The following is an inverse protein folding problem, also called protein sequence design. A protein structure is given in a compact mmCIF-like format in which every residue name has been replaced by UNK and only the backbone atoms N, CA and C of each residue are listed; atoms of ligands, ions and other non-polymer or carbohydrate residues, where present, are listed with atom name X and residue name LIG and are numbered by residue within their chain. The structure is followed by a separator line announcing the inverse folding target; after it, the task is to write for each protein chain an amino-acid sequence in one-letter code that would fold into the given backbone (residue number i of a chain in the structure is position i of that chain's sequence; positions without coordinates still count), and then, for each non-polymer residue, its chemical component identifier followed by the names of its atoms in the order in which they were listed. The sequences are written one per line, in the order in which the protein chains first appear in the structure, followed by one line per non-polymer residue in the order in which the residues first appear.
data_IF_753598278650
#
_entry.id   IF_753598278650
#
_cell.length_a   1.000
_cell.length_b   1.000
_cell.length_c   1.000
_cell.angle_alpha   90.00
_cell.angle_beta   90.00
_cell.angle_gamma   90.00
#
_symmetry.space_group_name_H-M   'P 1'
#
loop_
_entity.id
_entity.type
_entity.pdbx_description
1 polymer ?
#
# COMPACT_ATOMS: atom_id res chain seq x y z
N UNK A 1 12.47 -7.72 -18.33
CA UNK A 1 11.20 -6.62 -17.04
C UNK A 1 11.29 -5.29 -17.86
N UNK A 2 10.23 -4.91 -17.82
CA UNK A 2 10.10 -3.30 -18.30
C UNK A 2 10.35 -2.16 -17.40
N UNK A 3 10.43 -0.97 -18.00
CA UNK A 3 10.84 0.07 -16.66
C UNK A 3 9.92 0.04 -15.85
N UNK A 4 8.17 -0.16 -16.16
CA UNK A 4 7.21 0.29 -15.47
C UNK A 4 7.37 -0.64 -13.97
N UNK A 5 7.47 -2.20 -14.70
CA UNK A 5 8.03 -2.76 -13.63
C UNK A 5 8.84 -3.02 -12.35
N UNK A 6 10.51 -2.95 -12.99
CA UNK A 6 11.45 -1.62 -12.36
C UNK A 6 11.33 -0.76 -11.52
N UNK A 7 10.43 0.44 -11.82
CA UNK A 7 10.54 1.49 -11.31
C UNK A 7 9.10 1.09 -10.22
N UNK A 8 7.98 -0.20 -10.27
CA UNK A 8 7.55 -0.83 -9.28
C UNK A 8 8.29 -1.11 -8.01
N UNK A 9 8.89 -2.46 -8.53
CA UNK A 9 9.82 -3.17 -7.34
C UNK A 9 10.84 -1.91 -6.65
N UNK A 10 10.97 -0.90 -6.92
CA UNK A 10 12.11 0.50 -6.25
C UNK A 10 10.77 1.43 -5.62
N UNK A 11 9.73 1.04 -6.14
CA UNK A 11 8.82 2.12 -4.95
C UNK A 11 8.54 1.32 -3.87
N UNK A 12 8.20 -0.02 -3.64
CA UNK A 12 7.80 -0.99 -3.10
C UNK A 12 9.55 -1.39 -1.93
N UNK A 13 10.49 -1.65 -2.61
CA UNK A 13 11.43 -1.17 -1.81
C UNK A 13 11.69 -0.04 -1.00
N UNK A 14 11.82 0.86 -2.08
CA UNK A 14 11.80 2.55 -1.35
C UNK A 14 10.49 2.46 0.10
N UNK A 15 9.35 2.20 -0.16
CA UNK A 15 8.63 2.06 1.11
C UNK A 15 8.58 1.42 2.17
N UNK A 16 9.42 -0.25 1.84
CA UNK A 16 10.08 -0.90 2.90
C UNK A 16 11.08 -0.72 3.45
N UNK A 17 11.79 0.19 3.20
CA UNK A 17 13.52 1.03 3.83
C UNK A 17 12.73 1.88 4.89
N UNK A 18 11.85 2.52 4.26
CA UNK A 18 11.37 4.12 5.21
C UNK A 18 11.14 3.32 6.66
N UNK A 19 9.82 2.33 5.69
CA UNK A 19 9.48 1.85 7.51
C UNK A 19 10.48 0.65 8.25
N UNK A 20 11.16 0.14 7.95
CA UNK A 20 12.63 0.02 8.28
C UNK A 20 12.97 1.18 9.50
N UNK A 21 13.17 1.90 8.98
CA UNK A 21 13.95 3.10 9.60
C UNK A 21 12.71 3.88 10.57
N UNK A 22 11.82 3.96 9.97
CA UNK A 22 11.10 5.20 11.14
C UNK A 22 10.07 4.45 12.13
N UNK A 23 10.02 2.88 12.28
CA UNK A 23 9.19 2.36 12.89
C UNK A 23 9.06 2.40 14.28
N UNK A 24 10.57 2.52 14.80
CA UNK A 24 10.71 2.71 15.94
C UNK A 24 11.57 4.48 16.71
N UNK A 25 10.49 4.95 15.87
CA UNK A 25 10.29 6.52 16.61
C UNK A 25 8.84 6.27 17.10
N UNK A 26 9.12 6.94 18.58
CA UNK A 26 9.02 7.12 19.88
C UNK A 26 8.06 8.10 19.97
N UNK A 27 7.18 8.00 20.68
CA UNK A 27 5.91 9.54 21.28
C UNK A 27 6.89 10.80 21.80
N UNK A 28 7.87 10.61 22.68
CA UNK A 28 8.57 11.59 23.06
C UNK A 28 9.42 11.90 22.05
N UNK A 29 10.07 11.55 21.26
CA UNK A 29 10.40 12.16 19.25
C UNK A 29 9.83 12.69 18.37
N UNK A 30 8.27 12.63 18.84
CA UNK A 30 7.63 13.48 17.48
C UNK A 30 7.73 14.68 17.66
N UNK A 31 8.10 15.65 18.74
CA UNK A 31 8.41 16.59 18.67
C UNK A 31 9.81 17.03 18.61
N UNK A 32 10.48 16.03 18.87
CA UNK A 32 12.37 16.72 18.04
C UNK A 32 12.39 17.56 17.06
N UNK A 33 13.58 18.93 16.85
CA UNK A 33 13.81 19.69 15.88
C UNK A 33 14.30 19.13 14.84
N UNK A 34 13.62 18.93 13.64
CA UNK A 34 14.19 18.63 12.14
C UNK A 34 14.82 19.63 11.51
N UNK A 35 15.73 20.47 11.37
CA UNK A 35 16.76 21.32 10.65
C UNK A 35 15.98 21.62 8.86
N UNK A 36 16.17 22.83 8.91
CA UNK A 36 15.67 22.75 7.56
C UNK A 36 15.60 24.55 7.52
N UNK A 37 15.55 25.28 5.92
CA UNK A 37 14.76 26.28 5.58
C UNK A 37 13.85 26.99 6.35
N UNK A 38 12.79 26.16 6.42
CA UNK A 38 11.89 26.34 7.30
C UNK A 38 11.67 24.69 8.58
N UNK A 39 12.14 25.76 9.91
CA UNK A 39 11.96 24.82 10.74
C UNK A 39 10.77 23.52 11.00
N UNK A 40 10.84 22.42 11.32
CA UNK A 40 9.94 21.75 11.75
C UNK A 40 9.98 20.51 12.69
N UNK A 41 9.58 19.78 12.87
CA UNK A 41 9.73 18.65 14.10
C UNK A 41 9.16 17.31 13.27
N UNK A 42 9.94 16.11 14.00
CA UNK A 42 9.44 14.93 13.51
C UNK A 42 8.19 14.66 12.95
N UNK A 43 7.24 15.07 13.57
CA UNK A 43 5.53 15.00 13.27
C UNK A 43 5.10 15.45 12.51
N UNK A 44 5.70 16.79 11.90
CA UNK A 44 5.56 17.23 10.56
C UNK A 44 6.06 16.45 9.36
N UNK A 45 7.50 16.39 9.72
CA UNK A 45 8.19 15.08 8.48
C UNK A 45 6.92 13.98 8.14
N UNK A 46 6.11 13.56 8.91
CA UNK A 46 5.82 12.54 8.54
C UNK A 46 4.33 12.82 7.87
N UNK A 47 3.55 13.90 8.34
CA UNK A 47 2.91 14.75 7.41
C UNK A 47 3.26 15.13 6.18
N UNK A 48 4.14 15.75 5.86
CA UNK A 48 4.84 15.93 4.67
C UNK A 48 4.78 14.78 3.62
N UNK A 49 5.26 13.50 4.13
CA UNK A 49 5.90 12.29 3.89
C UNK A 49 4.24 11.67 2.80
N UNK A 50 3.06 12.07 3.87
CA UNK A 50 1.80 12.11 3.35
C UNK A 50 1.39 12.67 2.24
N UNK A 51 1.63 13.83 2.07
CA UNK A 51 1.47 14.97 1.51
C UNK A 51 1.71 15.01 0.30
N UNK A 52 3.06 14.77 0.26
CA UNK A 52 4.27 14.69 -1.00
C UNK A 52 3.32 13.30 -2.20
N UNK A 53 3.07 12.30 -1.31
CA UNK A 53 3.08 11.21 -2.01
C UNK A 53 1.49 11.65 -2.64
N UNK A 54 0.37 12.21 -1.82
CA UNK A 54 -0.67 12.76 -2.56
C UNK A 54 -0.55 13.53 -3.89
N UNK A 55 0.39 14.70 -3.59
CA UNK A 55 0.36 16.01 -4.62
C UNK A 55 0.99 15.28 -5.82
N UNK A 56 1.99 14.10 -5.78
CA UNK A 56 2.48 13.50 -7.19
C UNK A 56 1.51 12.26 -7.53
N UNK A 57 0.72 11.88 -6.74
CA UNK A 57 -0.27 10.76 -7.35
C UNK A 57 -1.16 11.68 -8.38
N UNK A 58 -1.29 13.09 -7.47
CA UNK A 58 -2.10 14.18 -8.99
C UNK A 58 -1.68 14.59 -10.05
N UNK A 59 -0.31 14.79 -9.79
CA UNK A 59 0.45 14.97 -11.03
C UNK A 59 0.56 13.94 -11.64
N UNK A 60 0.69 12.50 -11.60
CA UNK A 60 0.60 11.27 -12.51
C UNK A 60 -0.61 11.34 -13.44
N UNK A 61 -1.60 11.47 -12.10
CA UNK A 61 -3.10 12.09 -12.81
C UNK A 61 -3.59 13.08 -14.18
N UNK A 62 -2.50 13.99 -13.72
CA UNK A 62 -2.56 15.07 -14.65
C UNK A 62 -2.02 14.52 -16.11
N UNK A 63 -0.72 13.66 -15.51
CA UNK A 63 0.34 13.15 -17.14
C UNK A 63 -0.61 12.09 -17.56
N UNK A 64 -1.33 11.38 -17.24
CA UNK A 64 -1.59 10.67 -17.84
C UNK A 64 -2.87 11.17 -19.00
N UNK A 65 -3.41 11.72 -18.49
CA UNK A 65 -4.73 12.93 -19.04
C UNK A 65 -3.76 13.46 -20.34
N UNK A 66 -2.89 14.04 -19.88
CA UNK A 66 -2.37 15.17 -21.17
C UNK A 66 -1.48 14.26 -22.30
N UNK A 67 -0.77 12.97 -21.69
CA UNK A 67 -0.45 11.59 -23.11
C UNK A 67 -2.16 11.22 -23.33
N UNK A 68 -3.37 11.73 -23.38
CA UNK A 68 -4.40 11.03 -23.92
C UNK A 68 -4.20 9.39 -22.99
N UNK A 69 -3.81 8.86 -22.13
CA UNK A 69 -3.96 7.30 -21.72
C UNK A 69 -4.94 7.62 -20.78
N UNK A 70 -6.69 6.56 -21.13
CA UNK A 70 -7.38 6.71 -19.61
C UNK A 70 -7.33 5.29 -19.14
N UNK A 71 -7.56 4.99 -18.33
CA UNK A 71 -7.28 4.15 -17.28
C UNK A 71 -8.79 3.19 -17.92
N UNK A 72 -8.63 2.04 -18.19
CA UNK A 72 -10.07 1.35 -17.90
C UNK A 72 -10.73 0.78 -16.73
N UNK A 73 -11.67 0.36 -16.61
CA UNK A 73 -12.51 0.13 -15.46
C UNK A 73 -11.95 -0.80 -14.85
N UNK A 74 -11.15 -2.20 -15.40
CA UNK A 74 -10.30 -3.06 -14.39
C UNK A 74 -9.05 -1.93 -13.40
N UNK A 75 -8.45 -1.46 -14.63
CA UNK A 75 -7.61 -0.62 -14.26
C UNK A 75 -7.80 0.55 -13.25
N UNK A 76 -8.68 0.94 -13.29
CA UNK A 76 -9.38 1.89 -11.91
C UNK A 76 -9.81 1.00 -10.64
N UNK A 77 -10.25 -0.20 -10.65
CA UNK A 77 -10.93 -1.07 -9.76
C UNK A 77 -9.31 -1.44 -8.96
N UNK A 78 -8.05 -2.01 -9.97
CA UNK A 78 -7.44 -2.08 -9.56
C UNK A 78 -6.08 -1.27 -8.44
N UNK A 79 -6.34 0.28 -9.04
CA UNK A 79 -5.94 1.37 -7.96
C UNK A 79 -6.60 1.36 -6.89
N UNK A 80 -7.72 1.02 -7.15
CA UNK A 80 -8.77 1.26 -5.98
C UNK A 80 -8.18 0.30 -4.45
N UNK A 81 -8.36 -1.16 -5.43
CA UNK A 81 -7.09 -2.26 -4.40
C UNK A 81 -6.10 -1.99 -3.89
N UNK A 82 -5.02 -1.39 -5.23
CA UNK A 82 -3.73 -0.98 -4.18
C UNK A 82 -3.69 -0.11 -3.00
N UNK A 83 -4.74 1.21 -3.05
CA UNK A 83 -4.83 1.61 -2.16
C UNK A 83 -5.84 1.30 -0.52
N UNK A 84 -6.42 -0.05 -1.03
CA UNK A 84 -7.06 -0.75 0.33
C UNK A 84 -5.05 -1.78 0.66
N UNK A 85 -4.88 -1.95 -0.42
CA UNK A 85 -4.18 -2.90 0.36
C UNK A 85 -2.88 -2.40 1.23
N UNK A 86 -2.60 -0.65 0.86
CA UNK A 86 -1.47 -0.08 1.52
C UNK A 86 -2.10 0.24 2.81
N UNK A 87 -3.40 0.50 3.07
CA UNK A 87 -3.94 0.47 4.47
C UNK A 87 -4.31 -0.26 5.19
N UNK A 88 -4.23 -1.97 4.82
CA UNK A 88 -4.02 -3.07 5.16
C UNK A 88 -2.91 -3.49 5.90
N UNK A 89 -1.77 -3.14 4.74
CA UNK A 89 -0.09 -3.42 5.00
C UNK A 89 0.12 -1.99 6.33
N UNK A 90 -0.53 -1.17 6.20
CA UNK A 90 -0.19 -0.18 7.16
C UNK A 90 -0.37 -0.41 8.33
N UNK A 91 -1.89 -1.13 8.79
CA UNK A 91 -2.09 -2.14 10.14
C UNK A 91 -1.07 -2.69 10.88
N UNK A 92 -0.42 -3.47 10.11
CA UNK A 92 0.77 -4.48 10.51
C UNK A 92 1.37 -3.61 11.17
N UNK A 93 1.82 -2.53 11.11
CA UNK A 93 2.97 -1.93 11.35
C UNK A 93 3.05 -1.87 13.51
N UNK A 94 2.07 -2.21 13.40
CA UNK A 94 2.05 -1.94 15.39
C UNK A 94 1.90 -3.81 15.83
N UNK A 95 1.94 -4.45 15.27
CA UNK A 95 2.13 -5.86 15.55
C UNK A 95 2.96 -6.47 15.95
N UNK A 96 3.37 -7.19 16.90
CA UNK A 96 4.77 -8.42 17.55
C UNK A 96 4.50 -9.40 16.67
N UNK A 97 5.30 -10.22 16.50
CA UNK A 97 5.53 -11.13 16.07
C UNK A 97 4.44 -12.37 17.00
N UNK A 98 4.54 -12.27 17.86
CA UNK A 98 3.10 -12.37 19.24
C UNK A 98 2.13 -12.43 18.40
N UNK A 99 1.62 -10.85 18.18
CA UNK A 99 0.39 -10.72 18.23
C UNK A 99 -0.01 -11.61 16.42
N UNK A 100 0.50 -11.91 15.95
CA UNK A 100 0.45 -12.78 14.79
C UNK A 100 -1.09 -13.16 14.47
N UNK A 101 -0.67 -14.47 15.75
CA UNK A 101 -1.34 -15.47 16.15
C UNK A 101 -2.61 -15.68 17.14
N UNK A 102 -2.77 -14.43 18.01
CA UNK A 102 -3.91 -13.98 19.04
C UNK A 102 -4.61 -13.41 18.51
N UNK A 103 -5.59 -14.44 18.57
CA UNK A 103 -7.16 -14.31 18.57
C UNK A 103 -7.58 -13.20 19.76
N UNK A 104 -8.76 -12.19 19.39
CA UNK A 104 -8.38 -10.99 20.23
C UNK A 104 -10.44 -11.23 21.35
N UNK A 105 -11.09 -12.54 20.91
CA UNK A 105 -11.91 -12.99 21.54
C UNK A 105 -12.17 -14.71 21.16
N UNK A 106 -12.86 -15.19 21.89
CA UNK A 106 -13.20 -16.27 21.27
C UNK A 106 -13.63 -16.75 20.02
N UNK A 107 -14.05 -17.13 19.05
CA UNK A 107 -13.97 -17.27 18.00
C UNK A 107 -13.81 -16.52 16.79
N UNK A 108 -13.23 -15.47 17.60
CA UNK A 108 -12.68 -14.46 16.36
C UNK A 108 -11.32 -15.21 15.61
N UNK A 109 -11.05 -14.75 14.35
CA UNK A 109 -10.04 -14.78 13.92
C UNK A 109 -8.74 -14.33 14.41
N UNK A 110 -7.11 -14.74 14.55
CA UNK A 110 -5.67 -13.76 15.00
C UNK A 110 -5.75 -13.30 13.14
N UNK A 111 -4.38 -11.73 13.41
CA UNK A 111 -3.92 -11.42 12.09
C UNK A 111 -3.75 -12.53 10.96
N UNK A 112 -2.80 -13.67 11.11
CA UNK A 112 -2.79 -14.36 10.37
C UNK A 112 -3.59 -15.23 9.51
N UNK A 113 -4.58 -15.45 10.19
CA UNK A 113 -5.78 -16.05 9.47
C UNK A 113 -6.48 -15.52 8.43
N UNK A 114 -6.69 -13.97 8.92
CA UNK A 114 -7.17 -12.75 8.40
C UNK A 114 -6.62 -12.77 7.06
N UNK A 115 -5.46 -12.54 7.38
CA UNK A 115 -4.66 -12.13 5.99
C UNK A 115 -3.98 -13.36 5.17
N UNK A 116 -3.71 -14.58 5.43
CA UNK A 116 -4.35 -15.54 4.97
C UNK A 116 -5.56 -15.76 4.21
N UNK A 117 -6.57 -15.74 4.88
CA UNK A 117 -7.58 -15.64 3.77
C UNK A 117 -7.89 -14.85 2.94
N UNK A 118 -7.41 -13.47 3.34
CA UNK A 118 -7.40 -12.19 1.91
C UNK A 118 -6.39 -13.03 0.55
N UNK A 119 -4.95 -13.66 1.13
CA UNK A 119 -4.21 -13.95 0.17
C UNK A 119 -5.37 -15.04 -0.82
N UNK A 120 -5.94 -16.01 -0.01
CA UNK A 120 -6.53 -16.92 -0.60
C UNK A 120 -7.44 -16.57 -1.55
N UNK A 121 -8.59 -15.49 -0.73
CA UNK A 121 -9.18 -15.16 -2.23
C UNK A 121 -8.58 -14.50 -3.34
N UNK A 122 -7.73 -13.53 -3.13
CA UNK A 122 -7.15 -12.93 -4.38
C UNK A 122 -6.81 -14.04 -5.65
N UNK A 123 -6.12 -15.45 -5.10
CA UNK A 123 -5.66 -15.95 -6.13
C UNK A 123 -6.88 -16.85 -6.92
N UNK A 124 -7.91 -17.36 -5.83
CA UNK A 124 -9.27 -17.77 -5.78
C UNK A 124 -9.92 -16.69 -7.15
N UNK A 125 -10.18 -15.65 -6.90
CA UNK A 125 -11.03 -14.33 -7.56
C UNK A 125 -10.22 -14.78 -8.76
N UNK A 126 -9.09 -14.21 -8.74
CA UNK A 126 -7.95 -14.20 -10.22
C UNK A 126 -8.34 -15.25 -11.01
N UNK A 127 -8.40 -16.57 -10.20
CA UNK A 127 -8.76 -17.24 -11.13
C UNK A 127 -9.79 -17.55 -11.97
N UNK A 128 -10.43 -17.26 -11.17
CA UNK A 128 -12.27 -17.42 -11.93
C UNK A 128 -12.62 -16.28 -12.45
N UNK A 129 -11.57 -14.82 -12.74
CA UNK A 129 -11.77 -13.65 -13.79
C UNK A 129 -11.07 -14.29 -14.99
N UNK A 130 -9.76 -15.18 -14.65
CA UNK A 130 -9.08 -16.15 -15.88
C UNK A 130 -10.24 -16.51 -16.61
N UNK A 131 -10.66 -17.36 -15.93
CA UNK A 131 -11.32 -18.99 -16.92
C UNK A 131 -12.66 -17.97 -17.61
N UNK A 132 -13.32 -16.90 -16.89
CA UNK A 132 -14.52 -16.44 -17.34
C UNK A 132 -14.10 -16.02 -18.51
N UNK A 133 -13.11 -14.66 -18.45
CA UNK A 133 -12.45 -14.58 -19.71
C UNK A 133 -12.33 -15.64 -20.98
N UNK A 134 -11.23 -16.88 -20.35
CA UNK A 134 -10.70 -18.04 -21.18
C UNK A 134 -12.22 -18.59 -22.42
N UNK A 135 -13.35 -18.35 -21.35
CA UNK A 135 -14.45 -19.31 -21.61
C UNK A 135 -15.33 -17.88 -22.59
N UNK A 136 -15.52 -17.10 -22.44
CA UNK A 136 -16.08 -15.95 -22.76
C UNK A 136 -15.08 -15.71 -24.84
N UNK A 137 -13.75 -15.76 -24.48
CA UNK A 137 -13.30 -15.89 -25.74
C UNK A 137 -13.22 -16.98 -26.79
N UNK A 138 -14.09 -18.16 -25.97
CA UNK A 138 -14.10 -19.36 -26.73
C UNK A 138 -16.13 -19.54 -27.65
N UNK A 139 -16.27 -18.66 -27.07
CA UNK A 139 -17.68 -18.36 -27.26
C UNK A 139 -17.95 -17.17 -28.58
#
# INVERSE_FOLDING_TARGET
MGDVTDMLEKLRASRAKLQEQLIDVKEAQMTLPVAGRIPRNVRAMFYLLISHEAEHTVHLVKTLSALGIAQSEAQLILRSLQRSRGELEGLLLCLSDDDMDRAPAEGEWPPRKVLEHIIEDEVVFGNRIEEAIRQGATS
#
